data_IF_535036498943
#
_entry.id   IF_535036498943
#
_cell.length_a   1.000
_cell.length_b   1.000
_cell.length_c   1.000
_cell.angle_alpha   90.00
_cell.angle_beta   90.00
_cell.angle_gamma   90.00
#
_symmetry.space_group_name_H-M   'P 1'
#
loop_
_entity.id
_entity.type
_entity.pdbx_description
1 polymer ?
#
# COMPACT_ATOMS: atom_id res chain seq x y z
N UNK A 1 -19.63 1.96 -24.17
CA UNK A 1 -18.50 3.03 -23.70
C UNK A 1 -19.20 3.07 -21.88
N UNK A 2 -20.04 3.59 -22.10
CA UNK A 2 -20.59 4.29 -20.75
C UNK A 2 -21.30 3.45 -19.92
N UNK A 3 -21.28 2.33 -20.52
CA UNK A 3 -22.04 0.67 -20.12
C UNK A 3 -20.61 -0.11 -19.36
N UNK A 4 -19.31 0.13 -20.14
CA UNK A 4 -18.49 -0.32 -19.77
C UNK A 4 -17.64 0.26 -18.52
N UNK A 5 -17.96 1.34 -17.99
CA UNK A 5 -17.47 2.18 -17.21
C UNK A 5 -18.70 2.13 -15.54
N UNK A 6 -19.79 1.73 -16.35
CA UNK A 6 -20.62 1.92 -15.19
C UNK A 6 -20.44 0.09 -14.25
N UNK A 7 -20.10 -0.83 -15.60
CA UNK A 7 -19.65 -2.41 -15.08
C UNK A 7 -18.32 -2.29 -14.28
N UNK A 8 -17.38 -1.41 -14.46
CA UNK A 8 -16.08 -0.74 -13.73
C UNK A 8 -16.60 -0.83 -12.32
N UNK A 9 -17.24 0.32 -11.81
CA UNK A 9 -17.69 0.92 -10.77
C UNK A 9 -18.82 -0.42 -10.10
N UNK A 10 -19.35 -1.09 -10.66
CA UNK A 10 -20.05 -2.20 -10.11
C UNK A 10 -19.42 -3.19 -9.50
N UNK A 11 -17.88 -3.63 -10.46
CA UNK A 11 -17.23 -4.85 -10.01
C UNK A 11 -16.22 -4.15 -8.53
N UNK A 12 -15.55 -2.75 -8.78
CA UNK A 12 -15.26 -1.72 -7.29
C UNK A 12 -15.96 -2.17 -6.09
N UNK A 13 -17.65 -1.90 -6.43
CA UNK A 13 -18.47 -2.23 -5.05
C UNK A 13 -18.62 -3.69 -4.70
N UNK A 14 -18.23 -4.49 -5.39
CA UNK A 14 -17.75 -6.10 -5.02
C UNK A 14 -16.36 -6.37 -4.90
N UNK A 15 -15.69 -5.58 -4.61
CA UNK A 15 -14.15 -5.43 -4.59
C UNK A 15 -13.37 -5.93 -5.47
N UNK A 16 -14.27 -6.87 -6.44
CA UNK A 16 -13.66 -7.52 -7.23
C UNK A 16 -12.07 -6.26 -8.33
N UNK A 17 -11.34 -5.42 -7.41
CA UNK A 17 -10.47 -4.57 -8.27
C UNK A 17 -9.53 -4.62 -9.15
N UNK A 18 -9.03 -6.18 -9.27
CA UNK A 18 -8.19 -6.69 -10.26
C UNK A 18 -9.33 -7.00 -11.56
N UNK A 19 -10.30 -7.33 -11.10
CA UNK A 19 -11.16 -7.23 -12.95
C UNK A 19 -11.70 -5.76 -13.05
N UNK A 20 -11.43 -5.01 -12.57
CA UNK A 20 -12.35 -4.06 -12.43
C UNK A 20 -11.30 -3.37 -13.43
N UNK A 21 -10.08 -2.94 -13.30
CA UNK A 21 -8.72 -2.87 -13.16
C UNK A 21 -8.58 -3.27 -14.65
N UNK A 22 -8.51 -4.43 -14.99
CA UNK A 22 -8.32 -5.21 -16.03
C UNK A 22 -9.24 -4.60 -17.28
N UNK A 23 -10.83 -4.94 -17.06
CA UNK A 23 -11.61 -4.40 -17.87
C UNK A 23 -11.54 -2.66 -18.27
N UNK A 24 -11.24 -1.96 -17.36
CA UNK A 24 -10.82 -0.43 -17.59
C UNK A 24 -9.88 -0.53 -18.36
N UNK A 25 -8.49 -1.19 -18.23
CA UNK A 25 -7.21 -1.05 -19.06
C UNK A 25 -8.06 -1.30 -20.71
N UNK A 26 -8.13 -2.86 -20.79
CA UNK A 26 -8.64 -3.25 -21.87
C UNK A 26 -10.12 -2.10 -22.69
N UNK A 27 -10.61 -1.46 -21.67
CA UNK A 27 -11.95 -0.67 -22.62
C UNK A 27 -10.60 0.81 -22.34
N UNK A 28 -9.60 1.22 -21.82
CA UNK A 28 -8.69 1.83 -22.68
C UNK A 28 -8.28 2.14 -24.02
N UNK A 29 -7.62 0.76 -24.03
CA UNK A 29 -6.73 0.18 -25.20
C UNK A 29 -7.52 0.20 -26.53
N UNK A 30 -8.75 0.27 -26.23
CA UNK A 30 -9.68 0.11 -27.51
C UNK A 30 -10.27 1.76 -27.92
N UNK A 31 -9.91 2.73 -27.02
CA UNK A 31 -10.34 4.05 -27.35
C UNK A 31 -9.33 4.75 -27.70
N UNK A 32 -8.12 4.24 -28.10
CA UNK A 32 -7.50 5.36 -28.57
C UNK A 32 -6.38 4.59 -29.67
N UNK A 33 -6.89 4.89 -31.04
CA UNK A 33 -6.09 3.58 -31.61
C UNK A 33 -4.28 3.74 -31.97
N UNK A 34 -3.78 4.56 -30.84
CA UNK A 34 -2.13 4.54 -30.78
C UNK A 34 -1.83 4.02 -29.83
N UNK A 35 -2.55 3.29 -28.87
CA UNK A 35 -3.00 2.02 -27.66
C UNK A 35 -3.25 0.87 -28.62
N UNK A 36 -3.53 0.65 -29.72
CA UNK A 36 -4.10 -0.71 -30.73
C UNK A 36 -2.81 -1.94 -30.63
N UNK A 37 -1.42 -1.38 -30.82
CA UNK A 37 -0.27 -2.28 -30.49
C UNK A 37 -0.05 -2.36 -29.30
N UNK A 38 -0.90 -1.71 -28.26
CA UNK A 38 -0.53 -2.83 -26.71
C UNK A 38 -0.86 -4.20 -26.47
N UNK A 39 -0.93 -5.07 -25.74
CA UNK A 39 -1.58 -6.29 -25.85
C UNK A 39 -2.56 -6.07 -24.71
N UNK A 40 -3.56 -6.38 -24.90
CA UNK A 40 -4.48 -6.38 -23.99
C UNK A 40 -4.02 -6.89 -22.37
N UNK A 41 -4.73 -6.18 -21.66
CA UNK A 41 -4.66 -6.70 -19.91
C UNK A 41 -4.82 -7.87 -19.36
N UNK A 42 -3.85 -9.36 -18.99
CA UNK A 42 -4.01 -10.64 -18.67
C UNK A 42 -4.53 -11.01 -17.26
N UNK A 43 -4.82 -9.64 -16.35
CA UNK A 43 -5.33 -9.69 -15.14
C UNK A 43 -4.29 -9.99 -13.75
N UNK A 44 -2.68 -10.22 -14.34
CA UNK A 44 -1.27 -9.90 -13.08
C UNK A 44 -1.43 -8.78 -12.42
N UNK A 45 -0.82 -7.51 -13.87
CA UNK A 45 -0.34 -6.46 -13.19
C UNK A 45 -0.72 -5.72 -14.14
N UNK A 46 -0.74 -4.50 -14.11
CA UNK A 46 -1.18 -3.58 -14.81
C UNK A 46 0.07 -3.19 -15.95
N UNK A 47 0.28 -3.52 -16.73
CA UNK A 47 1.08 -3.10 -18.51
C UNK A 47 1.08 -1.85 -19.22
N UNK A 48 -0.28 -0.85 -18.81
CA UNK A 48 -0.51 -0.03 -19.41
C UNK A 48 0.20 0.88 -19.11
N UNK A 49 1.31 1.58 -19.39
CA UNK A 49 1.67 3.13 -18.90
C UNK A 49 1.04 4.48 -19.09
N UNK A 50 1.21 5.06 -17.79
CA UNK A 50 0.17 6.24 -17.54
C UNK A 50 0.34 7.36 -18.77
N UNK A 51 2.29 7.29 -18.99
CA UNK A 51 2.72 8.03 -20.19
C UNK A 51 1.88 8.12 -21.23
N UNK A 52 1.11 6.57 -21.69
CA UNK A 52 0.45 6.31 -23.25
C UNK A 52 -0.82 6.76 -23.19
N UNK A 53 -1.28 7.16 -21.52
CA UNK A 53 -3.14 8.03 -21.54
C UNK A 53 -2.94 9.01 -22.10
N UNK A 54 -2.16 10.18 -22.70
CA UNK A 54 -2.26 11.40 -23.00
C UNK A 54 -3.99 11.50 -23.53
N UNK A 55 -4.02 11.12 -24.38
CA UNK A 55 -5.35 11.08 -25.24
C UNK A 55 -6.81 10.15 -24.39
N UNK A 56 -6.73 10.14 -23.17
CA UNK A 56 -7.99 9.31 -22.76
C UNK A 56 -8.09 10.67 -21.49
N UNK A 57 -9.50 10.37 -21.71
CA UNK A 57 -10.35 11.45 -20.13
C UNK A 57 -9.84 11.31 -18.86
N UNK A 58 -9.06 12.54 -18.53
CA UNK A 58 -8.76 12.72 -17.18
C UNK A 58 -9.37 11.55 -16.35
N UNK A 59 -10.81 11.86 -15.99
CA UNK A 59 -11.65 11.41 -14.91
C UNK A 59 -11.98 9.47 -15.28
N UNK A 60 -11.24 9.01 -16.17
CA UNK A 60 -11.43 7.55 -16.27
C UNK A 60 -9.47 7.13 -16.18
N UNK A 61 -8.66 8.33 -16.39
CA UNK A 61 -6.97 8.07 -15.98
C UNK A 61 -7.33 8.09 -13.96
N UNK A 62 -8.11 9.03 -13.59
CA UNK A 62 -8.11 9.05 -12.16
C UNK A 62 -8.79 7.62 -11.62
N UNK A 63 -10.05 7.30 -12.49
CA UNK A 63 -10.10 5.87 -12.03
C UNK A 63 -9.77 4.89 -11.62
N UNK A 64 -8.42 4.76 -13.09
CA UNK A 64 -7.84 3.84 -13.16
C UNK A 64 -6.56 4.23 -11.82
N UNK A 65 -6.21 5.16 -11.51
CA UNK A 65 -5.49 5.32 -10.35
C UNK A 65 -6.08 4.59 -8.95
N UNK A 66 -7.33 5.06 -8.74
CA UNK A 66 -7.85 4.40 -7.72
C UNK A 66 -7.92 2.97 -8.06
N UNK A 67 -7.99 2.43 -9.07
CA UNK A 67 -8.45 0.45 -9.02
C UNK A 67 -6.90 0.36 -8.93
N UNK A 68 -5.42 1.48 -9.10
CA UNK A 68 -4.27 0.58 -9.20
C UNK A 68 -3.60 1.02 -7.57
N UNK A 69 -4.33 1.87 -6.69
CA UNK A 69 -4.57 1.92 -5.27
C UNK A 69 -4.71 0.45 -4.76
N UNK A 70 -5.91 0.18 -5.18
CA UNK A 70 -6.84 -0.89 -4.72
C UNK A 70 -6.03 -2.12 -5.30
N UNK A 71 -4.96 -2.07 -5.72
CA UNK A 71 -4.26 -3.62 -6.62
C UNK A 71 -2.90 -3.28 -6.41
N UNK A 72 -2.47 -2.12 -4.70
CA UNK A 72 -1.30 -1.74 -4.31
C UNK A 72 -0.04 -1.45 -5.31
N UNK A 73 -0.99 -1.25 -6.39
CA UNK A 73 0.38 -0.48 -7.68
C UNK A 73 0.48 1.06 -6.98
N UNK A 74 0.65 1.41 -6.42
CA UNK A 74 1.30 2.97 -5.58
C UNK A 74 1.96 3.79 -6.76
N UNK A 75 2.94 2.97 -7.54
CA UNK A 75 4.38 3.76 -7.83
C UNK A 75 3.35 3.87 -9.10
N UNK A 76 2.55 3.39 -9.96
CA UNK A 76 2.04 3.75 -10.85
C UNK A 76 0.88 4.77 -10.84
N UNK A 77 0.08 4.62 -9.98
CA UNK A 77 -0.88 5.22 -9.71
C UNK A 77 -0.65 6.95 -8.85
N UNK A 78 0.91 7.08 -8.42
CA UNK A 78 1.11 8.03 -8.12
C UNK A 78 1.77 8.68 -9.85
N UNK A 79 2.24 8.08 -10.23
CA UNK A 79 2.48 8.64 -11.83
C UNK A 79 1.60 9.54 -12.42
N UNK A 80 0.05 8.24 -11.88
CA UNK A 80 -1.12 9.09 -12.93
C UNK A 80 -1.09 10.71 -12.56
N UNK A 81 -0.91 10.89 -11.14
CA UNK A 81 -0.90 12.04 -10.36
C UNK A 81 -0.42 13.41 -10.83
N UNK A 82 1.19 12.86 -11.03
CA UNK A 82 2.09 13.53 -11.43
C UNK A 82 2.32 14.26 -12.76
N UNK A 83 2.04 13.02 -13.82
CA UNK A 83 1.72 13.54 -15.31
C UNK A 83 0.10 14.59 -15.39
N UNK A 84 -0.68 14.62 -14.93
CA UNK A 84 -1.50 15.18 -14.60
C UNK A 84 -0.99 16.61 -14.09
N UNK A 85 -0.45 16.89 -12.98
CA UNK A 85 0.35 17.78 -11.94
C UNK A 85 1.11 18.82 -12.98
N UNK A 86 2.22 18.00 -13.54
CA UNK A 86 3.24 18.34 -14.82
C UNK A 86 1.96 19.53 -15.93
N UNK A 87 0.71 18.76 -16.34
CA UNK A 87 0.49 19.58 -17.93
C UNK A 87 -0.89 20.72 -16.77
N UNK A 88 -1.08 20.22 -15.42
CA UNK A 88 -1.84 21.63 -14.76
C UNK A 88 -1.28 21.36 -13.39
N UNK A 89 -0.67 22.14 -12.24
CA UNK A 89 -0.26 22.25 -11.35
C UNK A 89 -1.21 22.28 -10.77
N UNK A 90 -2.06 23.24 -10.74
CA UNK A 90 -3.72 23.30 -9.97
C UNK A 90 -4.47 22.66 -10.23
N UNK A 91 -4.40 21.51 -10.75
CA UNK A 91 -5.58 20.18 -10.98
C UNK A 91 -5.60 19.86 -9.34
N UNK A 92 -7.01 20.02 -9.27
CA UNK A 92 -7.41 19.82 -8.08
C UNK A 92 -7.56 18.35 -7.50
N UNK A 93 -8.10 17.73 -8.79
CA UNK A 93 -7.61 16.13 -8.21
C UNK A 93 -7.13 15.74 -8.28
N UNK A 94 -5.94 16.03 -9.31
CA UNK A 94 -4.34 15.47 -8.99
C UNK A 94 -3.77 15.28 -7.81
N UNK A 95 -3.92 16.56 -7.25
CA UNK A 95 -3.38 17.57 -5.98
C UNK A 95 -4.36 16.28 -5.23
N UNK A 96 -5.52 16.04 -4.88
CA UNK A 96 -5.88 14.87 -3.97
C UNK A 96 -5.54 13.73 -3.85
N UNK A 97 -5.61 13.16 -5.10
CA UNK A 97 -5.13 11.81 -5.46
C UNK A 97 -3.08 11.62 -5.30
N UNK A 98 -3.07 12.50 -5.36
CA UNK A 98 -1.16 12.40 -4.88
C UNK A 98 -0.95 12.58 -3.40
N UNK A 99 -2.09 13.52 -3.01
CA UNK A 99 -2.32 13.33 -1.33
C UNK A 99 -2.51 12.49 -0.49
N UNK A 100 -3.57 11.76 -1.18
CA UNK A 100 -4.37 10.41 -0.81
C UNK A 100 -3.04 9.10 -0.86
N UNK A 101 -2.44 9.11 -1.68
CA UNK A 101 -1.23 8.34 -2.08
C UNK A 101 0.02 8.65 -1.39
N UNK A 102 0.08 9.92 -0.83
CA UNK A 102 0.87 10.09 0.07
C UNK A 102 1.08 9.72 1.50
N UNK A 103 -0.36 9.96 1.74
CA UNK A 103 -1.15 9.47 3.21
C UNK A 103 -1.13 7.79 3.01
N UNK A 104 -1.47 7.39 2.44
CA UNK A 104 -1.31 5.84 2.48
C UNK A 104 0.07 5.39 1.94
N UNK A 105 0.85 5.44 1.94
CA UNK A 105 2.55 5.28 1.72
C UNK A 105 2.83 5.42 2.85
N UNK A 106 2.32 6.03 3.71
CA UNK A 106 3.15 6.52 5.16
C UNK A 106 4.13 7.70 4.78
N UNK A 107 3.85 8.21 3.38
CA UNK A 107 4.56 10.16 3.29
C UNK A 107 4.41 11.04 4.04
N UNK A 108 2.66 11.20 4.49
CA UNK A 108 2.46 12.71 5.23
C UNK A 108 1.33 12.00 5.95
N UNK A 109 1.68 12.54 6.91
CA UNK A 109 1.01 12.61 7.90
C UNK A 109 -0.49 13.48 7.85
N UNK A 110 -1.37 13.11 9.32
CA UNK A 110 -2.78 13.91 8.88
C UNK A 110 -2.61 15.31 8.73
N UNK A 111 -2.07 15.83 9.60
CA UNK A 111 -2.13 17.57 9.73
C UNK A 111 -2.18 17.94 8.14
N UNK A 112 -0.25 17.57 7.65
CA UNK A 112 0.19 17.83 6.13
C UNK A 112 -0.99 17.36 4.90
N UNK A 113 -1.78 15.83 5.17
CA UNK A 113 -2.69 15.50 4.28
C UNK A 113 -3.96 16.71 4.55
N UNK A 114 -4.86 17.09 5.10
CA UNK A 114 -5.34 18.09 5.79
C UNK A 114 -5.12 19.10 5.00
N UNK A 115 -4.02 19.68 5.14
CA UNK A 115 -3.87 21.27 4.34
C UNK A 115 -3.43 21.07 2.55
N UNK A 116 -2.79 19.83 2.33
CA UNK A 116 -2.74 20.02 1.08
C UNK A 116 -4.00 19.53 0.45
N UNK A 117 -5.15 18.53 1.08
CA UNK A 117 -6.38 18.49 0.75
C UNK A 117 -7.33 19.98 0.59
N UNK A 118 -7.29 20.82 1.45
CA UNK A 118 -7.44 21.97 1.71
C UNK A 118 -7.26 23.25 0.64
N UNK A 119 -5.98 23.11 0.34
CA UNK A 119 -5.62 23.77 -0.58
C UNK A 119 -5.84 23.55 -2.63
N UNK A 120 -5.84 21.60 -2.45
CA UNK A 120 -6.77 21.55 -3.34
C UNK A 120 -7.42 22.13 -3.68
N UNK A 121 -8.60 22.19 -2.72
CA UNK A 121 -10.36 22.79 -2.98
C UNK A 121 -9.62 24.26 -3.14
N UNK A 122 -8.63 25.37 -3.15
CA UNK A 122 -8.98 26.60 -3.45
C UNK A 122 -9.11 26.36 -5.22
N UNK A 123 -8.28 25.39 -5.57
CA UNK A 123 -8.22 25.49 -6.89
C UNK A 123 -9.57 25.06 -7.72
N UNK A 124 -10.21 24.25 -6.84
CA UNK A 124 -11.52 23.71 -6.88
C UNK A 124 -12.34 22.88 -6.09
N UNK A 125 -13.36 23.77 -5.65
CA UNK A 125 -14.21 23.84 -4.76
C UNK A 125 -15.49 22.88 -4.23
N UNK A 126 -15.50 22.15 -5.70
CA UNK A 126 -16.40 20.77 -5.70
C UNK A 126 -15.87 19.89 -6.01
N UNK A 127 -14.63 19.55 -5.47
CA UNK A 127 -14.10 18.54 -5.47
C UNK A 127 -14.50 17.48 -4.30
N UNK A 128 -15.48 16.58 -4.36
CA UNK A 128 -16.05 15.50 -3.63
C UNK A 128 -15.13 14.74 -2.52
N UNK A 129 -14.09 14.50 -3.48
CA UNK A 129 -13.35 13.09 -2.91
C UNK A 129 -12.32 14.00 -2.07
N UNK A 130 -12.00 15.41 -2.17
CA UNK A 130 -10.90 15.91 -1.42
C UNK A 130 -11.81 16.67 0.07
N UNK A 131 -13.03 16.20 -0.04
CA UNK A 131 -14.01 16.96 1.19
C UNK A 131 -14.02 15.79 2.07
N UNK A 132 -14.87 14.37 1.52
CA UNK A 132 -14.61 13.46 2.33
C UNK A 132 -13.46 12.87 2.48
N UNK A 133 -11.95 13.28 1.91
CA UNK A 133 -10.77 12.73 2.87
C UNK A 133 -10.43 13.84 3.99
N UNK A 134 -10.71 15.09 3.81
CA UNK A 134 -10.98 16.04 4.47
C UNK A 134 -11.61 15.49 6.10
N UNK A 135 -12.50 15.23 5.89
CA UNK A 135 -13.79 14.38 6.64
C UNK A 135 -13.29 13.36 7.26
N UNK A 136 -12.94 12.14 6.99
CA UNK A 136 -13.15 11.07 7.43
C UNK A 136 -11.50 10.87 7.75
N UNK A 137 -10.34 10.99 7.03
CA UNK A 137 -9.26 10.78 7.40
C UNK A 137 -8.81 10.88 8.88
N UNK A 138 -9.22 12.31 9.80
CA UNK A 138 -9.48 12.63 10.93
C UNK A 138 -10.12 11.74 11.69
N UNK A 139 -11.37 11.25 11.41
CA UNK A 139 -12.45 10.55 12.18
C UNK A 139 -12.01 8.97 12.31
N UNK A 140 -11.01 8.48 11.06
CA UNK A 140 -10.45 7.06 10.91
C UNK A 140 -9.77 7.16 12.27
N UNK A 141 -8.87 8.20 12.39
CA UNK A 141 -7.82 8.12 13.31
C UNK A 141 -8.00 8.44 14.72
N UNK A 142 -9.12 9.34 15.22
CA UNK A 142 -9.80 9.22 16.03
C UNK A 142 -9.97 7.94 16.70
N UNK A 143 -10.89 6.99 16.04
CA UNK A 143 -11.43 5.82 15.74
C UNK A 143 -10.04 4.82 16.35
N UNK A 144 -8.97 5.23 15.15
CA UNK A 144 -7.85 3.96 15.72
C UNK A 144 -7.36 4.69 17.36
N UNK A 145 -7.28 6.10 17.57
CA UNK A 145 -7.38 6.07 18.93
C UNK A 145 -8.02 5.72 20.10
N UNK A 146 -9.23 5.87 19.97
CA UNK A 146 -10.14 5.22 20.87
C UNK A 146 -10.03 3.74 20.98
N UNK A 147 -10.07 2.74 20.24
CA UNK A 147 -9.36 1.33 19.59
C UNK A 147 -8.39 1.23 21.04
N UNK A 148 -7.66 1.75 20.25
CA UNK A 148 -5.81 1.94 21.51
C UNK A 148 -5.70 2.01 23.04
N UNK A 149 -6.81 3.17 23.26
CA UNK A 149 -7.08 3.56 24.35
C UNK A 149 -7.85 2.86 25.36
N UNK A 150 -9.31 2.23 24.61
CA UNK A 150 -10.17 1.88 25.51
C UNK A 150 -10.50 -0.02 25.74
N UNK A 151 -9.71 -0.71 24.25
CA UNK A 151 -9.46 -2.13 24.11
C UNK A 151 -8.31 -2.56 24.17
N UNK A 152 -7.23 -1.83 23.66
CA UNK A 152 -6.25 -2.23 23.53
C UNK A 152 -5.31 -2.66 24.51
N UNK A 153 -5.50 -1.14 25.47
CA UNK A 153 -4.28 -0.79 26.84
C UNK A 153 -5.21 -1.64 27.77
N UNK A 154 -6.49 -1.67 27.35
CA UNK A 154 -6.85 -2.73 28.88
C UNK A 154 -6.68 -4.07 28.52
N UNK A 155 -6.19 -4.77 27.74
CA UNK A 155 -5.40 -6.30 27.59
C UNK A 155 -7.08 -6.90 26.87
N UNK A 156 -8.49 -6.23 26.05
CA UNK A 156 -9.11 -6.46 25.66
C UNK A 156 -9.32 -6.97 23.83
N UNK A 157 -8.25 -7.92 23.64
CA UNK A 157 -7.37 -8.06 22.61
C UNK A 157 -8.24 -8.66 21.39
N UNK A 158 -9.58 -9.31 22.05
CA UNK A 158 -10.34 -9.97 21.33
C UNK A 158 -11.48 -8.98 20.62
N UNK A 159 -11.78 -7.84 21.36
CA UNK A 159 -12.55 -7.04 21.28
C UNK A 159 -11.83 -5.82 20.57
N UNK A 160 -10.70 -5.93 21.06
CA UNK A 160 -9.90 -4.62 19.71
C UNK A 160 -9.50 -4.98 18.37
N UNK A 161 -9.32 -6.63 17.91
CA UNK A 161 -9.34 -7.17 16.81
C UNK A 161 -10.66 -7.18 16.31
N UNK A 162 -11.71 -7.20 16.95
CA UNK A 162 -13.32 -7.13 16.05
C UNK A 162 -13.44 -5.41 15.94
N UNK A 163 -12.95 -4.51 16.76
CA UNK A 163 -12.97 -2.90 16.28
C UNK A 163 -11.90 -2.36 15.51
N UNK A 164 -10.61 -3.20 15.38
CA UNK A 164 -9.83 -2.87 14.26
C UNK A 164 -10.29 -3.67 12.87
N UNK A 165 -11.23 -4.43 12.96
CA UNK A 165 -12.02 -5.10 11.69
C UNK A 165 -12.91 -4.11 11.01
N UNK A 166 -13.36 -3.94 11.75
CA UNK A 166 -14.70 -2.72 11.84
C UNK A 166 -13.95 -1.79 11.07
N UNK A 167 -12.61 -1.10 11.81
CA UNK A 167 -11.87 0.34 11.19
C UNK A 167 -11.31 0.28 10.04
N UNK A 168 -10.93 -1.00 9.17
CA UNK A 168 -10.53 -1.63 7.98
C UNK A 168 -11.25 -1.64 6.86
N UNK A 169 -12.86 -1.94 7.41
CA UNK A 169 -13.85 -1.92 6.47
C UNK A 169 -14.44 -0.31 6.21
N UNK A 170 -14.17 0.63 7.31
CA UNK A 170 -14.16 2.09 7.16
C UNK A 170 -13.18 2.25 6.16
N UNK A 171 -11.76 2.27 6.39
CA UNK A 171 -10.72 2.42 5.44
C UNK A 171 -11.28 2.24 4.26
N UNK A 172 -11.56 0.98 4.33
CA UNK A 172 -11.79 0.43 2.36
C UNK A 172 -12.97 0.97 1.41
N UNK A 173 -13.73 1.86 2.06
CA UNK A 173 -15.37 2.05 1.80
C UNK A 173 -14.37 3.55 1.13
N UNK A 174 -13.19 4.37 1.54
CA UNK A 174 -12.79 5.45 1.21
C UNK A 174 -11.49 4.93 0.36
N UNK A 175 -11.38 4.14 -0.01
CA UNK A 175 -10.05 3.64 -1.15
C UNK A 175 -8.45 3.87 -0.19
N UNK A 176 -8.61 3.75 1.62
CA UNK A 176 -7.79 4.14 2.56
C UNK A 176 -6.31 3.10 2.50
N UNK A 177 -6.31 2.00 2.33
CA UNK A 177 -6.09 0.85 2.97
C UNK A 177 -5.07 0.73 2.37
N UNK A 178 -3.71 0.53 3.25
CA UNK A 178 -2.35 -0.11 3.18
C UNK A 178 -1.85 -1.25 3.45
N UNK A 179 -1.18 -1.92 2.78
CA UNK A 179 -0.64 -3.35 2.79
C UNK A 179 -0.27 -4.12 4.26
N UNK A 180 0.82 -2.41 4.25
CA UNK A 180 1.65 -2.91 5.76
C UNK A 180 1.44 -2.60 6.56
N UNK A 181 0.63 -1.72 6.69
CA UNK A 181 -0.11 -0.80 7.92
C UNK A 181 -1.26 -2.26 8.77
N UNK A 182 -1.64 -2.75 8.03
CA UNK A 182 -2.35 -3.49 8.74
C UNK A 182 -1.55 -5.01 9.63
N UNK A 183 -0.41 -5.52 8.51
CA UNK A 183 0.73 -6.36 8.78
C UNK A 183 1.48 -5.68 10.32
N UNK A 184 1.43 -4.58 10.29
CA UNK A 184 2.22 -3.63 11.50
C UNK A 184 1.26 -3.94 12.58
N UNK A 185 0.40 -3.82 12.44
CA UNK A 185 -0.85 -3.82 14.06
C UNK A 185 -1.27 -4.71 14.00
N UNK A 186 -1.13 -5.75 13.34
CA UNK A 186 -1.18 -7.31 13.63
C UNK A 186 0.07 -7.75 14.26
N UNK A 187 1.21 -7.79 13.78
CA UNK A 187 2.05 -8.11 14.43
C UNK A 187 2.80 -7.56 15.80
N UNK A 188 2.21 -6.30 15.54
CA UNK A 188 2.30 -5.30 17.51
C UNK A 188 1.44 -5.62 18.27
N UNK A 189 0.11 -6.13 18.21
CA UNK A 189 -1.01 -6.73 18.91
C UNK A 189 -0.73 -8.05 19.33
N UNK A 190 -0.24 -8.71 18.32
CA UNK A 190 -0.17 -10.29 18.74
C UNK A 190 1.33 -10.28 19.79
N UNK A 191 2.02 -9.24 19.88
CA UNK A 191 3.45 -9.62 20.72
C UNK A 191 3.48 -9.11 21.79
N UNK A 192 2.06 -7.65 22.09
CA UNK A 192 1.71 -7.33 22.81
C UNK A 192 0.58 -8.11 23.51
N UNK A 193 -0.07 -9.38 23.33
CA UNK A 193 -0.86 -10.24 23.88
C UNK A 193 0.34 -11.63 24.48
N UNK A 194 1.52 -11.66 23.26
CA UNK A 194 2.18 -12.77 23.75
C UNK A 194 2.98 -12.58 24.85
N UNK A 195 3.89 -11.45 24.39
CA UNK A 195 5.00 -11.38 25.20
C UNK A 195 4.61 -10.09 26.47
N UNK A 196 5.25 -10.09 27.49
CA UNK A 196 4.63 -9.51 29.01
C UNK A 196 5.17 -7.60 28.04
N UNK A 197 6.56 -7.28 27.42
CA UNK A 197 6.75 -6.30 27.58
C UNK A 197 6.36 -5.71 26.18
N UNK A 198 5.33 -6.48 25.29
CA UNK A 198 4.96 -5.87 24.16
C UNK A 198 6.14 -6.02 23.12
N UNK A 199 7.37 -6.93 23.20
CA UNK A 199 8.56 -7.36 22.59
C UNK A 199 8.42 -8.63 23.17
N UNK A 200 9.67 -9.89 22.78
CA UNK A 200 10.13 -10.46 23.16
C UNK A 200 11.81 -10.26 23.37
N UNK A 201 11.99 -10.33 24.49
CA UNK A 201 13.23 -10.59 24.92
C UNK A 201 14.38 -10.93 24.62
N UNK A 202 14.14 -12.53 23.22
CA UNK A 202 14.76 -13.03 22.78
C UNK A 202 14.03 -13.62 21.14
N UNK A 203 14.96 -14.11 20.41
CA UNK A 203 13.90 -14.83 19.29
C UNK A 203 13.33 -16.25 19.65
N UNK A 204 14.04 -17.08 20.73
CA UNK A 204 13.61 -18.08 21.66
C UNK A 204 12.41 -18.29 22.34
N UNK A 205 11.90 -16.97 22.35
CA UNK A 205 10.23 -16.50 23.11
C UNK A 205 9.39 -16.48 21.41
N UNK A 206 9.63 -16.32 20.89
CA UNK A 206 8.78 -16.15 19.55
C UNK A 206 8.95 -17.54 18.93
N UNK A 207 9.87 -18.42 18.98
CA UNK A 207 10.12 -19.75 18.65
C UNK A 207 8.92 -20.96 19.56
N UNK A 208 8.82 -20.27 20.77
CA UNK A 208 8.10 -21.14 21.99
C UNK A 208 7.00 -20.77 22.54
N UNK A 209 6.36 -19.41 21.69
CA UNK A 209 5.19 -18.94 21.63
C UNK A 209 4.35 -19.93 21.02
N UNK A 210 3.05 -20.01 21.41
CA UNK A 210 1.99 -20.88 20.80
C UNK A 210 1.62 -20.44 19.29
N UNK A 211 2.15 -19.18 19.20
CA UNK A 211 1.56 -18.74 18.17
C UNK A 211 2.45 -18.04 16.88
N UNK A 212 3.52 -18.61 16.98
CA UNK A 212 4.19 -18.48 16.60
C UNK A 212 4.93 -18.85 15.00
N UNK A 213 3.69 -19.71 14.50
CA UNK A 213 3.09 -19.62 12.94
C UNK A 213 2.44 -18.29 12.20
N UNK A 214 2.19 -17.84 13.50
CA UNK A 214 0.86 -16.41 13.00
C UNK A 214 2.09 -15.36 12.94
N UNK A 215 2.88 -15.03 13.36
CA UNK A 215 4.42 -14.12 13.89
C UNK A 215 4.79 -14.43 12.16
N UNK A 216 5.65 -15.72 12.01
CA UNK A 216 6.03 -16.35 10.61
C UNK A 216 4.99 -15.77 9.13
N UNK A 217 4.01 -16.17 9.55
CA UNK A 217 3.17 -15.33 8.49
C UNK A 217 2.61 -13.52 8.27
N UNK A 218 2.95 -13.36 9.37
CA UNK A 218 2.92 -11.50 9.41
C UNK A 218 4.46 -11.24 9.12
N UNK A 219 5.34 -11.04 9.18
CA UNK A 219 6.74 -10.69 9.37
C UNK A 219 6.64 -11.14 7.83
N UNK A 220 6.61 -12.37 7.10
CA UNK A 220 6.62 -13.10 5.40
C UNK A 220 5.77 -11.60 4.88
N UNK A 221 4.38 -11.20 4.89
CA UNK A 221 3.68 -10.68 4.33
C UNK A 221 3.69 -9.15 4.30
N UNK A 222 4.69 -8.45 5.55
CA UNK A 222 5.41 -7.69 5.73
C UNK A 222 6.63 -7.10 4.77
N UNK A 223 7.54 -8.21 4.98
CA UNK A 223 8.59 -8.44 4.40
C UNK A 223 8.53 -7.78 2.52
N UNK A 224 7.42 -8.59 2.27
CA UNK A 224 7.12 -8.87 0.63
C UNK A 224 6.71 -7.51 0.35
N UNK A 225 5.61 -6.51 0.74
CA UNK A 225 5.01 -5.95 0.88
C UNK A 225 5.94 -4.53 0.80
N UNK A 226 7.13 -4.71 1.74
CA UNK A 226 8.37 -4.20 1.36
C UNK A 226 9.50 -4.08 0.27
N UNK A 227 9.73 -5.40 -0.04
CA UNK A 227 10.55 -5.58 -1.31
C UNK A 227 9.24 -5.10 -2.35
N UNK A 228 8.32 -5.01 -2.61
CA UNK A 228 7.48 -4.64 -3.57
C UNK A 228 7.22 -2.97 -3.65
N UNK A 229 7.57 -2.45 -2.34
CA UNK A 229 7.83 -0.91 -2.31
C UNK A 229 9.00 -0.29 -2.59
N UNK A 230 9.78 -0.98 -2.95
CA UNK A 230 11.35 -1.06 -2.83
C UNK A 230 12.08 -0.75 -1.56
N UNK A 231 11.32 -0.72 -0.28
CA UNK A 231 11.80 -0.47 0.86
C UNK A 231 12.55 -1.72 1.53
N UNK A 232 14.17 -2.01 0.60
CA UNK A 232 14.54 -3.48 0.89
C UNK A 232 15.88 -3.48 1.72
N UNK A 233 15.33 -2.57 3.05
CA UNK A 233 16.28 -2.47 3.97
C UNK A 233 15.34 -3.58 4.97
N UNK A 234 14.02 -2.55 5.00
CA UNK A 234 13.03 -2.91 5.81
C UNK A 234 12.45 -4.30 5.85
N UNK A 235 12.58 -4.84 4.26
CA UNK A 235 12.42 -6.06 3.71
C UNK A 235 13.47 -6.91 4.54
N UNK A 236 14.80 -6.31 4.67
CA UNK A 236 15.63 -7.35 4.89
C UNK A 236 16.04 -7.93 6.25
N UNK A 237 15.01 -6.85 7.06
CA UNK A 237 15.61 -6.89 8.57
C UNK A 237 13.66 -7.88 8.85
N UNK A 238 13.33 -7.97 7.94
CA UNK A 238 11.74 -9.09 7.95
C UNK A 238 12.49 -10.31 7.64
N UNK A 239 13.06 -10.58 7.07
CA UNK A 239 13.96 -11.75 5.96
C UNK A 239 14.71 -12.21 7.47
N UNK A 240 15.46 -11.65 8.22
CA UNK A 240 16.39 -12.03 8.97
C UNK A 240 15.59 -12.40 10.65
N UNK A 241 14.23 -12.03 11.02
CA UNK A 241 13.61 -11.88 11.49
C UNK A 241 12.93 -13.61 11.50
N UNK A 242 12.41 -13.79 10.19
CA UNK A 242 11.98 -15.23 9.54
C UNK A 242 12.99 -15.94 9.53
N UNK A 243 14.40 -15.37 8.93
CA UNK A 243 15.09 -16.52 9.57
C UNK A 243 15.39 -17.80 10.73
N UNK A 244 15.75 -16.29 11.28
CA UNK A 244 15.87 -16.49 13.03
C UNK A 244 14.85 -17.52 13.41
N UNK A 245 13.42 -17.18 13.77
CA UNK A 245 12.36 -17.87 13.57
C UNK A 245 12.17 -19.15 13.06
N UNK A 246 12.92 -19.84 11.67
CA UNK A 246 12.42 -21.35 11.33
C UNK A 246 13.05 -22.06 12.60
N UNK A 247 12.08 -23.27 13.39
CA UNK A 247 12.65 -24.06 14.19
C UNK A 247 14.08 -25.17 13.81
N UNK A 248 14.49 -25.11 12.47
CA UNK A 248 15.15 -25.73 12.12
C UNK A 248 16.99 -25.06 11.84
N UNK A 249 17.17 -23.60 12.00
CA UNK A 249 18.04 -22.99 12.23
C UNK A 249 19.16 -23.11 12.29
N UNK A 250 19.25 -23.96 13.39
CA UNK A 250 20.68 -24.70 13.86
C UNK A 250 20.72 -25.96 13.07
N UNK A 251 19.95 -26.61 11.83
CA UNK A 251 20.48 -28.01 11.08
C UNK A 251 20.34 -27.34 9.82
N UNK A 252 21.61 -27.02 9.48
CA UNK A 252 21.59 -27.00 7.88
C UNK A 252 21.00 -27.73 7.07
N UNK A 253 19.83 -26.92 6.67
CA UNK A 253 19.35 -27.68 5.21
C UNK A 253 17.76 -27.96 5.20
N UNK A 254 16.61 -26.97 5.89
CA UNK A 254 15.49 -27.08 5.87
C UNK A 254 15.21 -25.97 4.73
N UNK A 255 14.59 -25.92 3.24
CA UNK A 255 13.90 -26.02 2.46
C UNK A 255 13.64 -24.04 2.36
N UNK A 256 12.54 -23.81 3.30
CA UNK A 256 11.96 -22.59 3.88
C UNK A 256 13.24 -21.42 4.45
N UNK A 257 14.36 -22.37 4.87
CA UNK A 257 15.74 -21.12 5.70
C UNK A 257 16.18 -20.35 4.23
N UNK A 258 16.72 -21.72 3.74
CA UNK A 258 17.34 -21.65 2.38
C UNK A 258 16.52 -20.59 1.33
N UNK A 259 15.15 -20.49 1.33
CA UNK A 259 14.50 -19.72 0.49
C UNK A 259 14.76 -17.96 1.46
N UNK A 260 14.49 -17.89 2.20
CA UNK A 260 14.47 -16.63 2.94
C UNK A 260 16.02 -16.30 2.81
N UNK A 261 17.05 -16.64 3.06
CA UNK A 261 18.29 -16.52 2.97
C UNK A 261 18.71 -16.13 1.24
N UNK A 262 17.94 -16.31 0.44
CA UNK A 262 18.39 -16.17 -0.86
C UNK A 262 17.01 -14.65 -1.17
N UNK A 263 15.99 -14.51 -0.60
CA UNK A 263 15.34 -13.35 -0.32
C UNK A 263 16.32 -12.59 0.20
N UNK A 264 16.50 -12.59 1.25
CA UNK A 264 17.30 -11.68 2.09
C UNK A 264 18.28 -10.68 1.29
N UNK A 265 19.53 -11.90 0.49
CA UNK A 265 20.52 -11.48 -0.34
C UNK A 265 20.49 -10.80 -1.15
N UNK A 266 18.70 -10.89 -2.24
CA UNK A 266 18.59 -10.18 -3.37
C UNK A 266 17.87 -8.69 -2.55
N UNK A 267 17.25 -8.70 -1.03
CA UNK A 267 17.08 -7.54 -0.93
C UNK A 267 18.34 -6.67 -0.41
N UNK A 268 19.10 -7.30 -0.20
CA UNK A 268 20.51 -6.27 0.35
C UNK A 268 21.22 -6.17 -1.17
N UNK A 269 21.47 -7.01 -1.90
CA UNK A 269 21.74 -6.13 -3.44
C UNK A 269 21.03 -5.27 -3.94
N UNK A 270 19.47 -5.34 -3.93
CA UNK A 270 18.98 -4.26 -4.49
C UNK A 270 19.25 -3.18 -3.77
N UNK A 271 19.19 -2.98 -2.34
CA UNK A 271 19.77 -2.18 -1.48
C UNK A 271 20.86 -1.29 -1.57
N UNK A 272 21.88 -2.13 -2.06
CA UNK A 272 22.98 -1.57 -2.64
C UNK A 272 22.93 -1.01 -3.75
N UNK A 273 22.62 -1.30 -4.92
CA UNK A 273 22.47 -1.07 -6.22
C UNK A 273 21.43 -0.06 -5.83
N UNK A 274 20.89 0.80 -5.60
CA UNK A 274 19.80 1.68 -5.19
C UNK A 274 20.73 2.57 -4.41
N UNK A 275 21.18 2.45 -3.21
CA UNK A 275 22.37 3.55 -2.86
C UNK A 275 23.76 3.97 -3.90
N UNK A 276 24.15 2.81 -4.83
CA UNK A 276 25.14 3.68 -5.71
C UNK A 276 24.45 4.13 -6.79
N UNK A 277 23.36 3.87 -7.05
CA UNK A 277 22.94 4.60 -8.31
C UNK A 277 22.52 6.35 -7.78
N UNK A 278 22.14 6.36 -6.73
CA UNK A 278 22.13 7.49 -5.73
C UNK A 278 23.35 8.66 -5.53
N UNK A 279 24.56 7.49 -5.42
CA UNK A 279 25.53 8.11 -5.25
C UNK A 279 26.40 8.71 -6.71
N UNK A 280 26.09 8.11 -7.49
CA UNK A 280 26.23 8.98 -9.15
C UNK A 280 25.79 9.48 -9.51
N UNK A 281 24.38 9.87 -9.27
CA UNK A 281 23.55 10.82 -9.79
C UNK A 281 23.86 12.05 -8.41
N UNK A 282 24.14 12.13 -7.32
CA UNK A 282 24.70 13.10 -6.58
C UNK A 282 26.50 13.44 -7.00
N UNK A 283 27.17 12.78 -7.33
CA UNK A 283 28.51 13.10 -8.37
C UNK A 283 28.10 13.59 -9.29
N UNK A 284 27.46 13.53 -10.00
CA UNK A 284 27.31 14.32 -11.66
C UNK A 284 26.44 15.44 -11.46
N UNK A 285 25.74 15.63 -10.23
CA UNK A 285 24.98 17.26 -10.26
C UNK A 285 26.04 18.26 -9.35
N UNK A 286 27.34 17.93 -9.38
CA UNK A 286 28.31 18.61 -8.59
C UNK A 286 29.61 19.69 -9.94
#
# INVERSE_FOLDING_TARGET
MENSIEYVKNLMKEREYRKALTILENTLLKCDKDLESIPLSNGKKSILKSENLNGIPIQWRLLRAELLIMNDDYNEAMNVADLMLIRNSKNSEANSLKTKLLYITGKSNIKNTIGHLREALKYYEKNENAKLLIEKIPELDEKRKYINENFFKKELYEETIQKYDELIEEYMEINLTECIECTNKAIRILKNIVFTNGEPESINEYQNCKQDSLFVELFRKRSECYMNSKKYHEAADDYEILIKLDKNFNNYGTSNNNIYKNKLSNAKSNNESERMEKSEKYNNER
#
